data_IF_839871524241
#
_entry.id   IF_839871524241
#
_cell.length_a   1.000
_cell.length_b   1.000
_cell.length_c   1.000
_cell.angle_alpha   90.00
_cell.angle_beta   90.00
_cell.angle_gamma   90.00
#
_symmetry.space_group_name_H-M   'P 1'
#
loop_
_entity.id
_entity.type
_entity.pdbx_description
1 polymer ?
#
# COMPACT_ATOMS: atom_id res chain seq x y z
N UNK A 1 14.36 29.25 -33.17
CA UNK A 1 13.71 28.01 -33.85
C UNK A 1 14.34 26.77 -33.04
N UNK A 2 14.68 26.65 -31.57
CA UNK A 2 14.58 25.51 -30.58
C UNK A 2 13.66 25.02 -29.57
N UNK A 3 12.90 24.53 -29.25
CA UNK A 3 11.66 23.89 -28.75
C UNK A 3 12.44 23.32 -27.41
N UNK A 4 12.51 23.96 -26.29
CA UNK A 4 13.06 23.03 -25.22
C UNK A 4 11.65 22.48 -24.77
N UNK A 5 12.13 21.20 -25.30
CA UNK A 5 10.98 20.08 -24.67
C UNK A 5 11.31 19.89 -23.07
N UNK A 6 10.40 20.75 -22.19
CA UNK A 6 10.19 20.04 -20.66
C UNK A 6 10.26 18.83 -20.51
N UNK A 7 10.39 17.91 -20.58
CA UNK A 7 10.30 16.62 -20.11
C UNK A 7 10.11 16.75 -18.95
N UNK A 8 8.45 16.72 -18.31
CA UNK A 8 7.80 16.11 -17.69
C UNK A 8 8.64 14.37 -16.46
N UNK A 9 9.33 14.81 -15.89
CA UNK A 9 10.00 14.12 -14.92
C UNK A 9 8.47 13.58 -14.27
N UNK A 10 7.70 12.36 -14.83
CA UNK A 10 7.07 11.46 -13.62
C UNK A 10 7.97 10.78 -13.05
N UNK A 11 8.54 11.39 -11.88
CA UNK A 11 9.49 10.62 -11.15
C UNK A 11 8.05 10.20 -9.71
N UNK A 12 7.61 9.10 -9.71
CA UNK A 12 7.18 8.41 -8.70
C UNK A 12 7.69 8.76 -7.40
N UNK A 13 7.07 9.76 -6.83
CA UNK A 13 7.83 10.21 -5.49
C UNK A 13 6.88 9.39 -4.80
N UNK A 14 7.40 8.43 -4.00
CA UNK A 14 6.47 7.67 -2.56
C UNK A 14 5.98 9.07 -1.85
N UNK A 15 4.45 8.74 -2.32
CA UNK A 15 3.47 10.01 -2.10
C UNK A 15 3.41 10.13 -0.01
N UNK A 16 3.70 8.35 0.09
CA UNK A 16 3.99 8.51 1.54
C UNK A 16 4.49 9.39 2.22
N UNK A 17 6.03 9.43 1.85
CA UNK A 17 7.35 10.27 2.17
C UNK A 17 6.88 12.11 2.58
N UNK A 18 6.28 12.41 1.90
CA UNK A 18 5.94 13.91 1.95
C UNK A 18 4.58 14.10 3.17
N UNK A 19 3.92 12.57 3.77
CA UNK A 19 2.64 13.71 4.57
C UNK A 19 3.45 13.42 5.72
N UNK A 20 4.95 12.88 5.98
CA UNK A 20 5.63 12.73 7.86
C UNK A 20 7.33 12.68 7.47
N UNK A 21 7.32 14.43 7.48
CA UNK A 21 8.17 15.28 7.63
C UNK A 21 9.64 14.36 8.37
N UNK A 22 10.77 14.53 7.90
CA UNK A 22 11.81 13.97 8.53
C UNK A 22 12.08 12.18 8.37
N UNK A 23 11.48 11.53 7.94
CA UNK A 23 11.73 9.84 7.80
C UNK A 23 12.13 9.45 7.28
N UNK A 24 13.24 8.73 7.27
CA UNK A 24 14.45 7.99 6.06
C UNK A 24 14.06 7.10 6.11
N UNK A 25 14.20 6.54 4.89
CA UNK A 25 13.91 5.46 4.18
C UNK A 25 15.09 4.31 4.47
N UNK A 26 14.57 3.16 4.49
CA UNK A 26 15.15 1.86 4.64
C UNK A 26 14.58 0.82 3.91
N UNK A 27 15.44 0.77 2.88
CA UNK A 27 14.51 -0.48 1.74
C UNK A 27 15.31 -1.68 1.80
N UNK A 28 14.80 -2.70 1.77
CA UNK A 28 15.11 -4.26 2.09
C UNK A 28 14.83 -4.62 0.57
N UNK A 29 16.09 -4.48 -0.36
CA UNK A 29 15.68 -4.85 -1.56
C UNK A 29 15.15 -6.43 -1.68
N UNK A 30 15.49 -7.32 -0.68
CA UNK A 30 14.76 -8.91 -1.24
C UNK A 30 13.78 -9.26 -0.86
N UNK A 31 12.71 -8.76 -0.30
CA UNK A 31 11.64 -8.38 0.09
C UNK A 31 11.06 -7.22 -0.36
N UNK A 32 11.48 -6.60 -1.52
CA UNK A 32 10.99 -5.18 -1.96
C UNK A 32 10.04 -4.57 -0.82
N UNK A 33 10.31 -4.48 0.11
CA UNK A 33 9.58 -3.73 1.21
C UNK A 33 11.02 -2.59 1.94
N UNK A 34 9.71 -1.10 1.80
CA UNK A 34 10.58 0.06 1.91
C UNK A 34 9.89 0.45 3.72
N UNK A 35 10.66 0.58 4.42
CA UNK A 35 10.29 1.42 5.81
C UNK A 35 10.82 2.49 5.79
N UNK A 36 9.67 3.42 6.32
CA UNK A 36 9.81 4.95 6.44
C UNK A 36 9.97 4.91 7.83
N UNK A 37 11.11 5.64 8.48
CA UNK A 37 11.05 5.98 9.89
C UNK A 37 11.96 6.75 10.31
N UNK A 38 11.17 7.59 11.63
CA UNK A 38 11.68 8.03 12.67
C UNK A 38 13.27 8.14 12.87
N UNK A 39 14.58 8.62 12.66
CA UNK A 39 15.76 7.96 13.00
C UNK A 39 16.16 8.76 14.06
N UNK A 40 15.56 9.62 15.59
CA UNK A 40 15.55 9.57 16.46
C UNK A 40 15.21 9.02 17.46
N UNK A 41 14.21 7.95 16.87
CA UNK A 41 13.54 7.11 18.03
C UNK A 41 13.90 5.72 17.69
N UNK A 42 14.52 5.26 16.54
CA UNK A 42 15.16 3.93 15.94
C UNK A 42 16.29 3.79 15.46
N UNK A 43 16.65 2.63 15.45
CA UNK A 43 17.78 2.23 15.33
C UNK A 43 17.75 0.95 14.29
N UNK A 44 18.60 1.13 12.80
CA UNK A 44 18.84 0.33 11.92
C UNK A 44 19.58 -0.90 12.22
N UNK A 45 19.03 -1.78 12.07
CA UNK A 45 19.89 -3.11 12.70
C UNK A 45 20.58 -3.68 11.77
N UNK A 46 21.61 -4.81 11.29
CA UNK A 46 22.20 -5.81 10.37
C UNK A 46 21.36 -5.88 8.90
N UNK A 47 19.83 -6.47 9.62
CA UNK A 47 18.98 -7.31 8.95
C UNK A 47 18.89 -8.55 9.34
N UNK A 48 20.03 -9.25 9.97
CA UNK A 48 20.19 -10.83 10.52
C UNK A 48 18.49 -11.36 10.90
N UNK A 49 17.93 -12.20 10.27
CA UNK A 49 17.36 -12.78 11.29
C UNK A 49 17.76 -14.40 11.72
N UNK A 50 16.89 -14.79 12.95
CA UNK A 50 17.75 -15.79 14.12
C UNK A 50 17.13 -17.32 12.83
N UNK A 51 16.15 -17.36 12.24
CA UNK A 51 15.24 -18.37 11.44
C UNK A 51 15.49 -17.77 10.01
N UNK A 52 16.81 -17.41 9.40
CA UNK A 52 16.65 -16.99 8.04
C UNK A 52 16.74 -18.09 6.93
N UNK A 53 17.29 -19.33 7.96
CA UNK A 53 17.53 -20.06 7.07
C UNK A 53 16.24 -21.24 6.68
N UNK A 54 15.34 -21.35 7.84
CA UNK A 54 14.02 -21.80 7.77
C UNK A 54 13.21 -21.20 6.69
N UNK A 55 13.25 -19.70 6.27
CA UNK A 55 12.58 -18.96 5.48
C UNK A 55 12.99 -19.42 4.12
N UNK A 56 14.33 -19.01 3.36
CA UNK A 56 15.24 -19.62 2.74
C UNK A 56 14.96 -20.95 2.14
N UNK A 57 15.19 -22.28 2.95
CA UNK A 57 14.58 -23.55 2.37
C UNK A 57 13.12 -23.53 1.96
N UNK A 58 12.14 -22.42 2.50
CA UNK A 58 10.63 -22.69 1.93
C UNK A 58 10.78 -21.41 0.94
N UNK A 59 11.78 -20.78 0.42
CA UNK A 59 12.34 -20.24 -0.89
C UNK A 59 11.56 -18.67 -0.77
N UNK A 60 11.75 -18.28 0.54
CA UNK A 60 11.40 -16.94 1.19
C UNK A 60 12.81 -16.17 2.10
N UNK A 61 12.29 -14.60 1.46
CA UNK A 61 13.54 -13.86 1.75
C UNK A 61 13.18 -13.32 3.32
N UNK A 62 14.05 -13.25 4.21
CA UNK A 62 13.33 -12.57 5.74
C UNK A 62 14.72 -11.95 6.14
N UNK A 63 14.10 -10.32 6.93
CA UNK A 63 15.41 -9.73 7.41
C UNK A 63 14.48 -8.89 8.82
N UNK A 64 15.86 -9.13 9.34
CA UNK A 64 14.93 -8.02 10.79
C UNK A 64 16.00 -6.59 10.65
N UNK A 65 15.28 -5.15 9.77
CA UNK A 65 15.92 -4.42 9.29
C UNK A 65 15.65 -3.34 10.51
N UNK A 66 15.23 -3.42 11.45
CA UNK A 66 14.62 -2.03 12.60
C UNK A 66 14.12 -2.62 13.75
N UNK A 67 14.31 -1.80 14.37
CA UNK A 67 13.98 -1.63 16.13
C UNK A 67 13.90 -0.05 16.54
N UNK A 68 12.78 -0.17 16.74
CA UNK A 68 12.03 1.25 16.82
C UNK A 68 10.84 1.60 17.70
N UNK A 69 10.95 3.29 18.55
CA UNK A 69 9.88 2.60 19.93
C UNK A 69 8.16 3.40 18.76
N UNK A 70 7.48 2.77 18.21
CA UNK A 70 6.10 2.96 17.66
C UNK A 70 5.35 3.50 18.22
N UNK A 71 5.82 3.54 19.60
CA UNK A 71 4.12 4.36 20.89
C UNK A 71 4.98 5.09 20.93
N UNK A 72 6.41 6.13 20.91
CA UNK A 72 7.18 7.30 21.07
C UNK A 72 8.51 7.40 22.08
N UNK A 73 9.02 8.27 22.22
CA UNK A 73 10.00 8.37 23.12
C UNK A 73 9.94 7.35 24.31
N UNK A 74 10.28 6.54 25.07
CA UNK A 74 10.94 6.06 26.16
C UNK A 74 8.92 4.98 26.50
N UNK A 75 8.64 4.62 25.26
CA UNK A 75 7.67 3.97 25.85
C UNK A 75 7.38 2.39 25.25
N UNK A 76 8.81 1.71 25.16
CA UNK A 76 8.78 0.37 24.67
C UNK A 76 9.63 0.30 23.26
N UNK A 77 10.02 -0.79 23.31
CA UNK A 77 11.01 -1.60 21.44
C UNK A 77 9.83 -2.23 20.79
N UNK A 78 9.56 -1.97 19.91
CA UNK A 78 9.39 -2.69 18.68
C UNK A 78 10.66 -3.35 17.68
N UNK A 79 10.82 -4.39 17.59
CA UNK A 79 11.80 -5.13 16.46
C UNK A 79 10.69 -5.69 15.14
N UNK A 80 11.26 -4.81 13.93
CA UNK A 80 10.43 -5.30 13.00
C UNK A 80 10.60 -6.08 11.64
N UNK A 81 10.57 -7.38 11.85
CA UNK A 81 11.01 -8.23 10.74
C UNK A 81 10.34 -8.12 9.24
N UNK A 82 10.78 -7.99 8.28
CA UNK A 82 10.25 -7.90 6.72
C UNK A 82 10.63 -9.06 5.70
N UNK A 83 9.72 -9.75 4.95
CA UNK A 83 9.87 -10.90 4.21
C UNK A 83 9.02 -10.97 2.70
N UNK A 84 9.75 -11.62 2.25
CA UNK A 84 9.36 -11.72 0.55
C UNK A 84 7.67 -12.13 0.44
N UNK A 85 7.55 -12.60 1.34
CA UNK A 85 6.00 -13.70 1.27
C UNK A 85 6.51 -15.00 1.01
N UNK A 86 5.60 -15.68 0.69
CA UNK A 86 5.15 -16.96 -0.04
C UNK A 86 4.37 -16.53 -1.46
N UNK A 87 5.04 -16.95 -2.75
CA UNK A 87 4.26 -16.40 -3.64
C UNK A 87 4.67 -14.77 -3.99
N UNK A 88 5.53 -14.33 -3.40
CA UNK A 88 5.73 -12.72 -3.75
C UNK A 88 4.59 -11.72 -3.23
N UNK A 89 4.13 -11.98 -2.09
CA UNK A 89 3.80 -11.49 -1.07
C UNK A 89 4.07 -10.76 -0.28
N UNK A 90 4.90 -9.73 0.20
CA UNK A 90 5.98 -9.08 1.02
C UNK A 90 5.06 -8.35 2.28
N UNK A 91 6.01 -8.23 3.36
CA UNK A 91 5.17 -7.79 4.35
C UNK A 91 5.92 -7.86 5.73
N UNK A 92 5.26 -7.41 6.86
CA UNK A 92 6.24 -6.84 7.97
C UNK A 92 5.41 -7.71 9.35
N UNK A 93 6.49 -8.50 9.95
CA UNK A 93 5.72 -8.65 11.32
C UNK A 93 6.73 -7.37 12.06
N UNK A 94 5.65 -6.99 13.37
CA UNK A 94 6.11 -6.29 14.69
C UNK A 94 5.88 -6.74 15.76
N UNK A 95 7.01 -7.12 16.47
CA UNK A 95 7.33 -8.14 18.01
C UNK A 95 7.36 -6.66 19.10
N UNK A 96 6.71 -6.92 19.58
CA UNK A 96 6.87 -6.03 21.03
C UNK A 96 7.91 -6.57 21.92
N UNK A 97 9.09 -6.31 22.09
CA UNK A 97 10.17 -6.34 23.28
C UNK A 97 9.75 -6.01 24.48
N UNK A 98 9.38 -7.38 25.07
CA UNK A 98 9.59 -7.43 26.92
C UNK A 98 10.84 -7.92 27.68
N UNK A 99 11.13 -7.97 28.68
CA UNK A 99 11.94 -8.38 29.55
C UNK A 99 12.78 -9.26 28.43
N UNK A 100 13.64 -9.04 27.33
CA UNK A 100 14.15 -9.87 26.76
C UNK A 100 13.38 -11.34 25.57
N UNK A 101 11.85 -10.81 25.80
CA UNK A 101 11.17 -11.81 24.49
C UNK A 101 10.99 -10.77 23.77
N UNK A 102 10.31 -11.76 22.44
CA UNK A 102 9.91 -10.73 21.94
C UNK A 102 8.49 -11.47 21.53
N UNK A 103 7.33 -10.20 20.96
CA UNK A 103 5.94 -11.02 21.26
C UNK A 103 5.27 -10.55 19.73
N UNK A 104 5.01 -11.22 18.96
CA UNK A 104 3.97 -10.78 17.77
C UNK A 104 2.94 -10.02 18.01
N UNK A 105 2.75 -8.90 18.00
CA UNK A 105 1.60 -7.88 18.00
C UNK A 105 1.15 -7.61 17.05
N UNK A 106 1.65 -7.21 15.85
CA UNK A 106 0.87 -7.21 14.51
C UNK A 106 1.79 -7.52 13.45
N UNK A 107 0.64 -8.26 12.33
CA UNK A 107 1.17 -8.62 11.19
C UNK A 107 0.71 -8.05 9.66
N UNK A 108 1.36 -7.43 8.54
CA UNK A 108 0.19 -7.33 7.31
C UNK A 108 1.06 -7.05 6.19
N UNK A 109 0.89 -7.83 5.30
CA UNK A 109 0.90 -7.31 4.06
C UNK A 109 1.43 -6.05 3.75
N UNK A 110 2.44 -5.43 2.58
CA UNK A 110 2.57 -4.37 2.00
C UNK A 110 4.01 -4.14 1.46
N UNK A 111 4.01 -3.47 0.52
CA UNK A 111 5.14 -2.44 0.09
C UNK A 111 5.81 -1.91 0.94
N UNK A 112 5.39 -0.67 1.32
CA UNK A 112 5.65 0.23 1.93
C UNK A 112 5.03 0.46 3.33
N UNK A 113 5.81 1.39 4.25
CA UNK A 113 5.34 1.26 5.57
C UNK A 113 5.93 2.43 6.13
N UNK A 114 4.84 3.25 6.74
CA UNK A 114 5.55 4.64 7.23
C UNK A 114 5.34 4.71 8.90
N UNK A 115 6.12 4.41 10.05
CA UNK A 115 6.14 4.56 10.99
C UNK A 115 6.90 5.87 11.90
N UNK A 116 6.13 6.85 12.02
CA UNK A 116 6.45 8.06 12.85
C UNK A 116 6.56 7.81 13.75
N UNK A 117 6.03 7.14 15.15
CA UNK A 117 6.11 6.61 16.43
C UNK A 117 5.09 7.37 16.89
N UNK A 118 3.93 7.32 16.83
CA UNK A 118 3.01 8.17 17.10
C UNK A 118 2.16 7.30 17.57
N UNK A 119 2.13 6.16 17.29
CA UNK A 119 1.21 4.85 17.67
C UNK A 119 0.41 4.27 16.48
N UNK A 120 1.06 5.04 15.46
CA UNK A 120 0.25 4.67 13.67
C UNK A 120 1.11 4.21 13.40
N UNK A 121 0.74 2.66 12.53
CA UNK A 121 1.32 2.54 11.17
C UNK A 121 0.60 2.88 10.07
N UNK A 122 1.35 3.13 8.98
CA UNK A 122 0.77 3.48 7.72
C UNK A 122 1.33 2.76 6.58
N UNK A 123 0.63 2.10 5.93
CA UNK A 123 0.73 0.52 4.71
C UNK A 123 0.32 1.13 3.39
N UNK A 124 1.22 0.47 2.53
CA UNK A 124 0.48 1.05 1.32
C UNK A 124 1.49 -0.18 0.42
N UNK A 125 0.40 -0.71 -0.63
CA UNK A 125 0.63 -2.20 -0.99
C UNK A 125 -0.66 -2.03 -2.31
N UNK A 126 0.19 -2.92 -3.48
CA UNK A 126 -1.24 -3.69 -4.46
C UNK A 126 -0.70 -5.32 -3.82
N UNK A 127 -1.01 -5.82 -3.09
CA UNK A 127 -0.57 -7.12 -2.77
C UNK A 127 -1.85 -7.95 -2.11
N UNK A 128 -2.27 -8.86 -2.67
CA UNK A 128 -3.60 -9.34 -2.05
C UNK A 128 -5.31 -8.35 -2.39
N UNK A 129 -4.46 -7.02 -3.34
CA UNK A 129 -5.64 -6.26 -3.28
C UNK A 129 -6.34 -6.00 -4.53
N UNK A 130 -6.95 -5.24 -4.95
CA UNK A 130 -7.53 -4.84 -6.61
C UNK A 130 -7.01 -3.56 -6.96
N UNK A 131 -6.21 -2.92 -6.37
CA UNK A 131 -5.51 -1.86 -6.77
C UNK A 131 -4.21 -1.25 -5.33
N UNK A 132 -3.67 -0.56 -5.79
CA UNK A 132 -2.38 -0.24 -4.26
C UNK A 132 -3.30 0.67 -3.09
N UNK A 133 -3.45 0.22 -2.28
CA UNK A 133 -4.08 0.40 -0.90
C UNK A 133 -3.26 1.34 -0.32
N UNK A 134 -3.90 1.94 0.44
CA UNK A 134 -3.33 2.65 1.33
C UNK A 134 -3.60 2.51 2.67
N UNK A 135 -3.36 2.25 3.86
CA UNK A 135 -4.29 1.41 5.07
C UNK A 135 -4.02 2.13 6.49
N UNK A 136 -4.32 1.99 7.43
CA UNK A 136 -3.84 2.91 8.59
C UNK A 136 -4.14 1.65 9.85
N UNK A 137 -2.92 1.59 10.84
CA UNK A 137 -3.29 0.77 12.02
C UNK A 137 -2.72 1.41 13.40
N UNK A 138 -3.78 1.47 14.21
CA UNK A 138 -3.50 2.01 15.47
C UNK A 138 -3.01 0.98 16.67
N UNK A 139 -2.30 1.27 17.41
CA UNK A 139 -2.05 0.81 18.94
C UNK A 139 -3.52 0.91 20.05
N UNK A 140 -3.94 -0.29 20.07
CA UNK A 140 -5.03 -0.57 20.73
C UNK A 140 -4.48 -2.21 21.69
N UNK A 141 -4.33 -1.72 22.98
CA UNK A 141 -4.33 -2.72 24.32
C UNK A 141 -3.78 -3.74 23.73
N UNK A 142 -2.07 -3.71 23.18
CA UNK A 142 -1.24 -4.69 22.99
C UNK A 142 -1.35 -5.23 21.56
N UNK A 143 -2.06 -4.53 20.71
CA UNK A 143 -1.98 -5.06 19.28
C UNK A 143 -2.62 -3.79 18.32
N UNK A 144 -2.05 -3.89 16.82
CA UNK A 144 -2.00 -2.91 16.16
C UNK A 144 -3.70 -3.22 15.52
N UNK A 145 -4.77 -2.12 15.62
CA UNK A 145 -5.93 -2.59 14.67
C UNK A 145 -5.83 -1.96 13.26
N UNK A 146 -6.60 -1.81 12.49
CA UNK A 146 -7.10 -1.19 11.16
C UNK A 146 -8.03 -0.10 11.29
N UNK A 147 -7.80 1.00 11.21
CA UNK A 147 -8.43 2.06 11.18
C UNK A 147 -9.13 2.07 9.92
N UNK A 148 -10.38 1.38 10.15
CA UNK A 148 -11.24 1.40 8.14
C UNK A 148 -11.85 2.85 7.79
N UNK A 149 -11.04 3.34 6.68
CA UNK A 149 -11.46 4.17 5.64
C UNK A 149 -12.86 4.11 5.36
N UNK A 150 -13.73 5.13 5.42
CA UNK A 150 -14.75 4.81 4.43
C UNK A 150 -14.76 4.91 3.23
N UNK A 151 -13.53 5.43 2.40
CA UNK A 151 -13.39 5.23 0.94
C UNK A 151 -11.85 5.04 1.02
N UNK A 152 -11.28 4.17 0.28
CA UNK A 152 -10.07 3.90 -0.29
C UNK A 152 -9.64 5.23 -1.60
N UNK A 153 -8.63 5.75 -1.49
CA UNK A 153 -8.24 6.71 -2.26
C UNK A 153 -7.39 5.88 -3.36
N UNK A 154 -8.02 5.83 -4.70
CA UNK A 154 -7.21 4.93 -5.65
C UNK A 154 -6.41 6.08 -6.47
N UNK A 155 -6.67 6.90 -6.89
CA UNK A 155 -5.60 7.95 -8.05
C UNK A 155 -5.20 7.61 -8.72
N UNK A 156 -6.22 6.64 -10.01
CA UNK A 156 -5.56 6.19 -10.91
C UNK A 156 -5.36 6.91 -12.17
N UNK A 157 -4.08 7.09 -12.72
CA UNK A 157 -4.80 7.36 -14.40
C UNK A 157 -4.53 6.42 -15.25
N UNK A 158 -5.66 5.99 -15.95
CA UNK A 158 -5.34 4.97 -16.85
C UNK A 158 -6.64 5.10 -17.73
N UNK A 159 -6.74 3.93 -18.63
CA UNK A 159 -7.67 3.66 -19.62
C UNK A 159 -8.34 2.25 -19.61
N UNK A 160 -10.09 2.54 -20.04
CA UNK A 160 -10.72 1.24 -20.03
C UNK A 160 -10.27 0.73 -21.50
N UNK A 161 -10.39 -0.81 -20.63
CA UNK A 161 -9.90 -2.10 -21.63
C UNK A 161 -11.38 -2.59 -22.26
N UNK A 162 -12.53 -2.26 -21.95
CA UNK A 162 -13.45 -2.06 -23.13
C UNK A 162 -14.71 -1.05 -22.82
N UNK A 163 -15.58 -1.21 -23.65
CA UNK A 163 -16.88 -0.10 -23.28
C UNK A 163 -17.36 -0.43 -21.48
N UNK A 164 -17.77 0.74 -21.73
CA UNK A 164 -18.54 0.78 -19.79
C UNK A 164 -18.90 2.33 -19.68
N UNK A 165 -20.21 1.87 -19.02
CA UNK A 165 -21.32 3.13 -18.46
C UNK A 165 -20.30 3.38 -16.76
N UNK A 166 -21.02 5.33 -17.13
CA UNK A 166 -20.32 5.62 -15.75
C UNK A 166 -22.22 6.43 -15.18
N UNK A 167 -22.23 5.81 -14.30
CA UNK A 167 -23.72 6.17 -13.68
C UNK A 167 -23.68 7.50 -12.33
N UNK A 168 -24.77 8.55 -11.82
CA UNK A 168 -24.88 8.90 -11.50
C UNK A 168 -24.58 8.36 -9.66
N UNK A 169 -25.09 6.98 -9.79
CA UNK A 169 -24.84 6.59 -7.81
C UNK A 169 -24.59 5.36 -8.59
N UNK A 170 -23.93 4.58 -7.22
CA UNK A 170 -24.28 3.34 -7.13
C UNK A 170 -25.49 2.46 -7.50
N UNK A 171 -26.43 3.20 -7.54
CA UNK A 171 -27.58 2.06 -8.07
C UNK A 171 -27.56 1.81 -9.59
N UNK A 172 -26.71 2.31 -10.04
CA UNK A 172 -26.71 2.20 -11.50
C UNK A 172 -27.68 2.13 -12.52
N UNK A 173 -28.98 3.45 -12.36
CA UNK A 173 -29.73 3.69 -12.90
C UNK A 173 -30.09 4.96 -13.88
N UNK A 174 -29.32 5.71 -13.46
CA UNK A 174 -28.61 7.10 -14.70
C UNK A 174 -27.52 6.95 -15.18
N UNK A 175 -27.36 6.78 -16.48
CA UNK A 175 -26.03 6.81 -17.05
C UNK A 175 -25.74 8.24 -17.04
N UNK A 176 -24.64 8.35 -16.87
CA UNK A 176 -23.68 9.96 -17.23
C UNK A 176 -22.83 9.96 -18.33
N UNK A 177 -22.29 9.20 -18.61
CA UNK A 177 -21.28 8.99 -19.96
C UNK A 177 -21.29 7.47 -20.23
N UNK A 178 -21.10 7.09 -21.80
CA UNK A 178 -20.52 6.06 -21.92
C UNK A 178 -19.53 5.89 -22.57
N UNK A 179 -18.53 5.18 -22.14
CA UNK A 179 -16.86 5.55 -22.61
C UNK A 179 -16.55 3.98 -24.00
N UNK A 180 -15.99 4.40 -25.28
CA UNK A 180 -15.38 3.40 -25.86
C UNK A 180 -14.41 2.71 -24.69
N UNK A 181 -14.08 1.57 -25.44
CA UNK A 181 -12.63 1.29 -25.04
C UNK A 181 -11.13 1.93 -25.40
N UNK A 182 -10.21 2.06 -24.67
CA UNK A 182 -9.02 3.19 -24.87
C UNK A 182 -9.33 4.46 -24.15
N UNK A 183 -10.66 4.69 -23.58
CA UNK A 183 -10.81 5.97 -23.43
C UNK A 183 -10.40 6.67 -22.12
N UNK A 184 -9.39 7.33 -21.79
CA UNK A 184 -8.57 7.38 -20.92
C UNK A 184 -9.32 8.45 -19.66
N UNK A 185 -9.16 7.89 -18.28
CA UNK A 185 -9.94 8.01 -16.87
C UNK A 185 -8.64 7.98 -16.14
N UNK A 186 -9.76 8.54 -15.13
CA UNK A 186 -9.10 8.79 -13.51
C UNK A 186 -9.66 7.85 -12.55
N UNK A 187 -9.52 6.63 -12.37
CA UNK A 187 -10.16 6.05 -11.09
C UNK A 187 -9.56 6.98 -9.92
N UNK A 188 -10.70 7.50 -8.62
CA UNK A 188 -10.74 8.66 -7.86
C UNK A 188 -10.40 7.50 -6.50
N UNK A 189 -11.64 6.77 -6.21
CA UNK A 189 -11.70 6.32 -4.85
C UNK A 189 -12.31 4.95 -4.99
N UNK A 190 -12.32 4.13 -4.10
CA UNK A 190 -12.72 2.93 -4.12
C UNK A 190 -13.71 3.02 -3.01
N UNK A 191 -15.25 2.16 -2.80
CA UNK A 191 -15.66 1.77 -1.97
C UNK A 191 -16.53 0.36 -2.49
N UNK A 192 -15.62 -0.59 -1.98
CA UNK A 192 -16.11 -2.38 -1.66
C UNK A 192 -15.94 -2.36 -3.18
N UNK A 193 -17.00 -2.78 -4.53
CA UNK A 193 -16.77 -3.29 -5.82
C UNK A 193 -17.14 -1.90 -6.28
N UNK A 194 -17.16 -0.62 -6.10
CA UNK A 194 -17.83 0.65 -6.45
C UNK A 194 -16.83 1.53 -6.84
N UNK A 195 -16.51 1.89 -7.83
CA UNK A 195 -15.30 2.61 -8.39
C UNK A 195 -15.86 4.32 -8.81
N UNK A 196 -15.46 5.56 -8.29
CA UNK A 196 -15.57 6.71 -9.14
C UNK A 196 -14.70 6.81 -9.76
N UNK A 197 -14.74 7.17 -11.01
CA UNK A 197 -14.04 7.46 -12.30
C UNK A 197 -14.63 8.83 -12.50
N UNK A 198 -13.96 9.54 -13.31
CA UNK A 198 -13.34 10.69 -13.21
C UNK A 198 -13.06 10.52 -15.37
N UNK A 199 -13.32 11.70 -16.02
CA UNK A 199 -13.58 11.46 -17.88
C UNK A 199 -12.24 12.60 -17.66
N UNK A 200 -11.51 13.08 -18.97
CA UNK A 200 -10.76 14.19 -19.17
C UNK A 200 -11.40 15.25 -19.13
N UNK A 201 -13.12 15.23 -20.10
CA UNK A 201 -14.09 16.43 -19.34
C UNK A 201 -14.39 16.71 -18.18
N UNK A 202 -14.18 16.25 -17.35
CA UNK A 202 -14.63 16.37 -15.82
C UNK A 202 -15.79 15.64 -15.02
N UNK A 203 -16.27 14.73 -16.37
CA UNK A 203 -17.64 13.90 -15.72
C UNK A 203 -17.21 12.73 -14.75
N UNK A 204 -17.77 12.76 -13.23
CA UNK A 204 -17.63 11.94 -12.38
C UNK A 204 -18.86 10.61 -13.02
N UNK A 205 -18.65 9.62 -13.03
CA UNK A 205 -19.66 8.31 -12.49
C UNK A 205 -18.82 7.32 -11.58
N UNK A 206 -20.12 6.46 -11.14
CA UNK A 206 -19.71 5.03 -10.82
C UNK A 206 -19.54 3.87 -11.62
N UNK A 207 -19.00 3.25 -11.20
CA UNK A 207 -19.00 1.52 -11.82
C UNK A 207 -18.84 0.62 -11.23
N UNK A 208 -18.88 -0.38 -11.76
CA UNK A 208 -18.92 -1.84 -11.05
C UNK A 208 -18.27 -2.70 -11.28
N UNK A 209 -16.73 -2.94 -10.56
CA UNK A 209 -15.59 -3.62 -10.93
C UNK A 209 -15.68 -4.94 -9.62
N UNK A 210 -15.83 -6.03 -10.18
CA UNK A 210 -16.37 -7.38 -9.19
C UNK A 210 -14.77 -7.77 -8.72
N UNK A 211 -14.91 -7.69 -7.11
CA UNK A 211 -13.85 -8.01 -6.60
C UNK A 211 -13.07 -9.46 -6.87
N UNK A 212 -11.51 -9.82 -6.81
CA UNK A 212 -10.71 -10.87 -6.95
C UNK A 212 -11.15 -10.61 -8.32
N UNK A 213 -10.95 -9.58 -9.64
CA UNK A 213 -11.45 -9.82 -11.02
C UNK A 213 -9.88 -9.84 -11.37
N UNK A 214 -9.22 -10.54 -12.28
CA UNK A 214 -7.97 -11.15 -12.77
C UNK A 214 -7.56 -9.71 -13.86
N UNK A 215 -6.09 -9.39 -14.15
CA UNK A 215 -6.06 -8.56 -14.76
C UNK A 215 -6.90 -8.68 -16.88
N UNK A 216 -7.24 -9.38 -17.36
CA UNK A 216 -7.31 -9.57 -18.40
C UNK A 216 -8.91 -9.51 -18.35
N UNK A 217 -9.89 -9.78 -17.13
CA UNK A 217 -10.49 -9.39 -17.28
C UNK A 217 -11.36 -8.54 -16.95
N UNK A 218 -10.36 -7.58 -16.36
CA UNK A 218 -10.74 -5.95 -15.67
C UNK A 218 -11.17 -5.16 -16.84
N UNK A 219 -12.42 -4.16 -16.78
CA UNK A 219 -12.97 -3.51 -17.63
C UNK A 219 -11.90 -1.85 -17.61
N UNK A 220 -10.77 -1.93 -16.58
CA UNK A 220 -10.24 -0.70 -16.25
C UNK A 220 -9.17 -1.20 -16.15
N UNK A 221 -7.74 -0.81 -16.74
CA UNK A 221 -6.44 -0.57 -16.68
C UNK A 221 -5.98 -1.09 -15.55
N UNK A 222 -4.93 -1.51 -14.80
CA UNK A 222 -4.54 -1.43 -13.17
C UNK A 222 -5.37 -1.61 -12.30
N UNK A 223 -6.77 -2.01 -12.51
CA UNK A 223 -7.92 -2.32 -11.31
C UNK A 223 -7.87 -4.05 -11.46
N UNK A 224 -7.30 -4.91 -10.22
CA UNK A 224 -6.73 -6.30 -11.00
C UNK A 224 -6.79 -6.48 -9.45
N UNK A 225 -7.12 -7.67 -9.08
CA UNK A 225 -6.51 -8.58 -7.56
C UNK A 225 -4.82 -8.94 -8.35
N UNK A 226 -3.79 -8.72 -7.19
CA UNK A 226 -2.85 -8.86 -7.58
C UNK A 226 -2.42 -9.59 -5.93
N UNK A 227 -2.94 -11.13 -6.35
CA UNK A 227 -2.58 -11.99 -5.51
C UNK A 227 -2.50 -13.23 -6.07
N UNK A 228 -2.72 -14.32 -5.43
CA UNK A 228 -3.01 -15.88 -5.87
C UNK A 228 -4.58 -16.18 -5.45
#
# INVERSE_FOLDING_TARGET
MLIGISACKNQATAEGVETFPGLRALHIKNADVTLYYDPKISTVLSGNHPEAKNYEEAGVFISRPLRTQLLGLGKGFFTIDCDSGGSWDPGCTFLLENEGKLKKVFQTLGLRFALPGNGNIYVEGHNDTMFNVRKKYGWHDGKCIEIKQPFNFVGLDTTTREPIELFSSQEYKQIVATLPKGSPVTVLLNEGEHYLVKTPFGLLGWVKIRDGVQQAESPIAGIYFAGD
#
